data_IF_320657090902
#
_entry.id   IF_320657090902
#
_cell.length_a   1.000
_cell.length_b   1.000
_cell.length_c   1.000
_cell.angle_alpha   90.00
_cell.angle_beta   90.00
_cell.angle_gamma   90.00
#
_symmetry.space_group_name_H-M   'P 1'
#
loop_
_entity.id
_entity.type
_entity.pdbx_description
1 polymer ?
#
# COMPACT_ATOMS: atom_id res chain seq x y z
N UNK A 1 -6.92 33.09 -44.00
CA UNK A 1 -7.27 32.10 -42.75
C UNK A 1 -7.35 30.45 -42.95
N UNK A 2 -6.02 29.68 -43.53
CA UNK A 2 -5.36 28.98 -43.62
C UNK A 2 -4.51 28.44 -42.08
N UNK A 3 -3.94 29.86 -41.24
CA UNK A 3 -3.23 29.61 -40.56
C UNK A 3 -3.65 28.79 -38.91
N UNK A 4 -4.59 29.00 -38.86
CA UNK A 4 -5.34 28.25 -37.34
C UNK A 4 -5.66 27.12 -37.03
N UNK A 5 -6.07 26.53 -38.45
CA UNK A 5 -6.51 24.85 -38.82
C UNK A 5 -5.19 24.16 -38.07
N UNK A 6 -4.25 24.20 -38.75
CA UNK A 6 -2.98 23.49 -38.57
C UNK A 6 -2.43 23.75 -36.93
N UNK A 7 -2.39 24.53 -36.39
CA UNK A 7 -2.54 24.77 -35.17
C UNK A 7 -2.90 24.16 -34.20
N UNK A 8 -4.60 24.20 -34.67
CA UNK A 8 -5.55 23.69 -33.64
C UNK A 8 -5.61 22.07 -33.53
N UNK A 9 -5.51 21.40 -35.16
CA UNK A 9 -5.04 20.22 -35.47
C UNK A 9 -3.65 19.63 -34.83
N UNK A 10 -2.63 20.58 -34.68
CA UNK A 10 -1.06 20.08 -34.18
C UNK A 10 -1.73 19.77 -32.53
N UNK A 11 -2.13 20.81 -31.94
CA UNK A 11 -2.56 20.61 -30.19
C UNK A 11 -3.70 19.56 -29.80
N UNK A 12 -4.53 19.67 -30.67
CA UNK A 12 -5.32 18.31 -30.36
C UNK A 12 -4.77 16.87 -30.39
N UNK A 13 -3.59 16.72 -31.26
CA UNK A 13 -3.07 15.75 -31.79
C UNK A 13 -1.57 15.54 -30.79
N UNK A 14 -1.22 16.14 -29.90
CA UNK A 14 -0.47 16.14 -28.85
C UNK A 14 -1.24 16.13 -27.74
N UNK A 15 -2.33 16.47 -27.19
CA UNK A 15 -3.33 15.97 -25.74
C UNK A 15 -4.00 14.87 -26.10
N UNK A 16 -3.87 14.52 -27.74
CA UNK A 16 -4.75 13.03 -27.63
C UNK A 16 -3.20 12.21 -27.43
N UNK A 17 -2.18 12.79 -27.56
CA UNK A 17 -1.33 11.75 -27.52
C UNK A 17 -0.62 11.68 -26.23
N UNK A 18 -0.69 12.89 -24.67
CA UNK A 18 -0.77 13.03 -24.08
C UNK A 18 -1.53 12.10 -23.24
N UNK A 19 -2.45 12.22 -23.12
CA UNK A 19 -4.14 11.48 -22.97
C UNK A 19 -3.45 9.82 -22.94
N UNK A 20 -3.52 9.14 -24.14
CA UNK A 20 -3.23 8.07 -24.55
C UNK A 20 -1.96 7.44 -23.85
N UNK A 21 -0.50 8.30 -23.16
CA UNK A 21 0.30 7.85 -22.16
C UNK A 21 0.03 7.56 -21.06
N UNK A 22 -0.96 8.16 -20.65
CA UNK A 22 -1.61 8.43 -19.06
C UNK A 22 -2.17 6.94 -19.34
N UNK A 23 -2.32 6.30 -20.26
CA UNK A 23 -3.29 4.82 -19.73
C UNK A 23 -2.70 4.04 -19.75
N UNK A 24 -1.54 4.23 -19.75
CA UNK A 24 -0.73 2.92 -19.88
C UNK A 24 -0.29 2.57 -19.01
N UNK A 25 -0.42 2.88 -17.63
CA UNK A 25 0.19 2.49 -16.20
C UNK A 25 -1.24 2.21 -15.50
N UNK A 26 -1.88 1.41 -15.91
CA UNK A 26 -2.86 0.44 -15.26
C UNK A 26 -1.43 -0.38 -14.70
N UNK A 27 -0.87 0.36 -13.66
CA UNK A 27 -0.28 -1.41 -12.83
C UNK A 27 -1.30 -1.88 -12.14
N UNK A 28 -1.85 -3.03 -13.06
CA UNK A 28 -2.04 -4.29 -12.59
C UNK A 28 -1.63 -4.84 -10.97
N UNK A 29 -2.39 -4.32 -10.03
CA UNK A 29 -1.64 -5.01 -8.84
C UNK A 29 -1.74 -6.19 -8.58
N UNK A 30 -1.13 -6.87 -8.73
CA UNK A 30 -0.91 -8.31 -8.37
C UNK A 30 -0.84 -8.73 -6.94
N UNK A 31 -2.00 -9.42 -6.82
CA UNK A 31 -2.08 -9.82 -5.41
C UNK A 31 -1.27 -10.97 -5.11
N UNK A 32 -0.89 -11.63 -4.05
CA UNK A 32 -0.28 -12.45 -3.50
C UNK A 32 -1.12 -13.22 -2.27
N UNK A 33 -1.88 -14.47 -2.67
CA UNK A 33 -2.49 -15.56 -2.12
C UNK A 33 -1.53 -16.46 -1.52
N UNK A 34 -1.63 -16.22 0.16
CA UNK A 34 -0.88 -17.40 0.55
C UNK A 34 -1.10 -18.16 1.43
N UNK A 35 -1.18 -19.08 2.53
CA UNK A 35 -0.95 -19.52 3.88
C UNK A 35 -1.14 -18.68 4.69
N UNK A 36 -1.91 -18.50 6.06
CA UNK A 36 -1.16 -17.28 6.56
C UNK A 36 0.45 -18.17 7.64
N UNK A 37 0.59 -19.07 7.29
CA UNK A 37 1.92 -19.47 8.16
C UNK A 37 2.79 -19.09 7.37
N UNK A 38 3.09 -19.12 6.01
CA UNK A 38 3.69 -18.63 4.53
C UNK A 38 3.71 -17.31 4.89
N UNK A 39 3.21 -16.26 6.01
CA UNK A 39 3.87 -15.11 5.21
C UNK A 39 4.38 -14.52 6.01
N UNK A 40 5.39 -15.35 6.74
CA UNK A 40 6.54 -15.06 7.09
C UNK A 40 7.67 -15.01 6.35
N UNK A 41 7.98 -16.06 5.40
CA UNK A 41 8.26 -16.51 4.08
C UNK A 41 8.31 -15.56 3.36
N UNK A 42 7.56 -14.94 2.86
CA UNK A 42 6.93 -14.12 2.01
C UNK A 42 7.48 -12.88 2.22
N UNK A 43 7.64 -12.21 3.73
CA UNK A 43 8.11 -11.01 3.66
C UNK A 43 10.02 -11.21 4.10
N UNK A 44 9.92 -12.83 4.68
CA UNK A 44 11.69 -12.38 4.37
C UNK A 44 12.37 -12.56 2.95
N UNK A 45 11.31 -13.18 1.99
CA UNK A 45 11.91 -12.96 1.03
C UNK A 45 11.19 -11.28 0.51
N UNK A 46 10.39 -10.52 0.36
CA UNK A 46 10.80 -9.12 0.16
C UNK A 46 11.60 -8.18 0.50
N UNK A 47 12.41 -8.48 1.95
CA UNK A 47 13.29 -7.86 2.51
C UNK A 47 14.45 -7.46 1.53
N UNK A 48 14.76 -8.62 0.38
CA UNK A 48 15.61 -8.70 -0.27
C UNK A 48 15.10 -7.69 -1.77
N UNK A 49 16.33 -6.84 -2.00
CA UNK A 49 15.82 -5.60 -2.79
C UNK A 49 15.32 -5.59 -4.36
N UNK A 50 16.00 -7.12 -4.99
CA UNK A 50 16.05 -7.12 -6.48
C UNK A 50 14.33 -8.18 -6.15
N UNK A 51 13.96 -8.48 -5.09
CA UNK A 51 12.74 -9.52 -5.14
C UNK A 51 11.71 -9.54 -5.75
N UNK A 52 10.56 -9.77 -6.64
CA UNK A 52 9.67 -9.25 -7.08
C UNK A 52 8.42 -10.42 -6.13
N UNK A 53 7.37 -9.31 -6.14
CA UNK A 53 5.60 -10.53 -5.73
C UNK A 53 5.62 -11.71 -5.72
N UNK A 54 5.89 -11.84 -7.18
CA UNK A 54 5.48 -13.05 -7.96
C UNK A 54 6.67 -14.58 -7.39
N UNK A 55 7.96 -13.62 -7.81
CA UNK A 55 9.13 -15.05 -6.84
C UNK A 55 8.32 -15.35 -5.44
N UNK A 56 8.36 -14.28 -4.91
CA UNK A 56 8.27 -14.26 -3.15
C UNK A 56 6.71 -14.90 -3.05
N UNK A 57 5.98 -14.78 -3.58
CA UNK A 57 4.47 -15.46 -3.19
C UNK A 57 4.82 -17.10 -3.70
N UNK A 58 5.61 -17.61 -5.07
CA UNK A 58 5.93 -19.02 -5.46
C UNK A 58 6.36 -19.35 -4.11
N UNK A 59 7.43 -18.78 -3.27
CA UNK A 59 8.49 -19.52 -2.42
C UNK A 59 7.93 -19.58 -1.07
N UNK A 60 6.21 -18.64 -0.99
CA UNK A 60 5.45 -18.93 0.01
C UNK A 60 4.18 -20.03 -0.43
N UNK A 61 4.51 -20.57 -1.07
CA UNK A 61 3.75 -21.93 -1.93
C UNK A 61 2.21 -21.29 -2.01
N UNK A 62 2.18 -20.20 -2.30
CA UNK A 62 1.36 -18.69 -3.04
C UNK A 62 1.26 -19.10 -4.51
N UNK A 63 0.07 -18.40 -4.60
CA UNK A 63 -0.37 -17.61 -6.03
C UNK A 63 -0.65 -16.77 -6.41
N UNK A 64 -0.86 -16.40 -7.21
CA UNK A 64 -0.92 -14.88 -8.05
C UNK A 64 -2.05 -14.54 -8.69
N UNK A 65 -2.72 -13.66 -7.82
CA UNK A 65 -3.91 -13.54 -8.73
C UNK A 65 -4.40 -11.96 -9.28
N UNK A 66 -4.62 -11.92 -11.11
CA UNK A 66 -4.44 -10.58 -11.44
C UNK A 66 -5.75 -10.10 -11.63
N UNK A 67 -6.94 -10.79 -10.99
CA UNK A 67 -8.21 -10.45 -11.49
C UNK A 67 -8.62 -9.17 -10.30
N UNK A 68 -9.49 -8.06 -10.85
CA UNK A 68 -10.09 -6.67 -10.34
C UNK A 68 -11.48 -7.54 -9.45
N UNK A 69 -11.49 -7.58 -7.85
CA UNK A 69 -12.05 -7.83 -7.10
C UNK A 69 -12.10 -9.44 -6.86
N UNK A 70 -11.18 -9.85 -7.01
CA UNK A 70 -10.60 -11.43 -6.64
C UNK A 70 -10.59 -11.44 -5.36
N UNK A 71 -10.65 -12.66 -4.75
CA UNK A 71 -11.02 -12.78 -3.44
C UNK A 71 -10.11 -14.50 -3.65
N UNK A 72 -9.02 -14.38 -2.64
CA UNK A 72 -8.62 -15.45 -2.43
C UNK A 72 -9.38 -16.80 -2.26
N UNK A 73 -9.02 -17.90 -2.50
CA UNK A 73 -9.68 -19.51 -1.90
C UNK A 73 -10.07 -19.90 -0.85
N UNK A 74 -10.44 -20.34 -0.19
CA UNK A 74 -10.62 -20.94 0.71
C UNK A 74 -9.61 -20.80 1.44
N UNK A 75 -8.81 -20.94 2.60
CA UNK A 75 -7.60 -21.52 3.87
C UNK A 75 -6.38 -20.49 3.00
N UNK A 76 -6.64 -19.81 2.08
CA UNK A 76 -5.99 -18.40 1.31
C UNK A 76 -6.23 -17.07 1.86
N UNK A 77 -5.00 -16.29 2.06
CA UNK A 77 -5.20 -14.68 2.42
C UNK A 77 -4.57 -14.53 1.12
N UNK A 78 -5.35 -13.03 0.98
CA UNK A 78 -4.51 -11.68 0.33
C UNK A 78 -3.43 -11.18 1.27
N UNK A 79 -1.91 -11.58 0.78
CA UNK A 79 -1.06 -10.76 1.71
C UNK A 79 -1.11 -8.79 1.79
N UNK A 80 -1.57 -8.47 0.94
CA UNK A 80 -1.63 -7.11 0.82
C UNK A 80 -2.68 -6.35 1.38
N UNK A 81 -3.60 -7.16 1.51
CA UNK A 81 -5.03 -6.99 2.12
C UNK A 81 -5.09 -7.01 3.90
N UNK A 82 -4.08 -7.91 3.99
CA UNK A 82 -3.94 -8.05 5.14
C UNK A 82 -3.03 -7.79 6.39
N UNK A 83 -1.65 -7.16 5.09
CA UNK A 83 -0.40 -6.33 5.72
C UNK A 83 -1.60 -4.88 6.25
N UNK A 84 -2.33 -4.39 4.94
CA UNK A 84 -2.94 -3.20 5.21
C UNK A 84 -3.90 -3.01 6.46
N UNK A 85 -4.59 -3.84 6.72
CA UNK A 85 -5.19 -4.03 7.80
C UNK A 85 -4.53 -4.16 8.98
N UNK A 86 -3.63 -5.09 9.36
CA UNK A 86 -2.75 -5.15 10.33
C UNK A 86 -2.09 -3.53 10.38
N UNK A 87 -1.39 -2.51 9.81
CA UNK A 87 -1.18 -1.52 9.67
C UNK A 87 -1.96 -0.34 10.16
N UNK A 88 -3.27 -0.98 9.53
CA UNK A 88 -4.59 0.21 10.14
C UNK A 88 -4.60 -0.10 11.77
N UNK A 89 -4.78 -1.16 11.98
CA UNK A 89 -4.92 -1.43 13.20
C UNK A 89 -3.85 -1.04 14.50
N UNK A 90 -2.64 -1.50 13.77
CA UNK A 90 -1.43 -0.77 14.71
C UNK A 90 -1.48 0.87 14.65
N UNK A 91 -2.12 1.43 13.91
CA UNK A 91 -2.23 3.01 13.78
C UNK A 91 -3.23 3.54 14.66
N UNK A 92 -4.29 2.92 15.08
CA UNK A 92 -5.76 2.91 15.70
C UNK A 92 -5.01 2.42 17.49
N UNK A 93 -4.47 1.74 17.44
CA UNK A 93 -3.69 1.23 18.93
C UNK A 93 -3.23 1.86 19.45
N UNK A 94 -2.31 2.50 18.45
CA UNK A 94 -0.76 3.51 18.96
C UNK A 94 -1.57 4.71 18.78
N UNK A 95 -2.54 5.56 18.08
CA UNK A 95 -2.83 6.97 18.89
C UNK A 95 -3.90 6.56 19.65
N UNK A 96 -4.67 5.54 19.83
CA UNK A 96 -5.52 5.47 21.27
C UNK A 96 -4.57 5.27 22.30
N UNK A 97 -3.75 4.57 22.34
CA UNK A 97 -2.91 4.19 23.80
C UNK A 97 -1.86 5.56 23.74
N UNK A 98 -1.24 6.90 23.28
CA UNK A 98 -0.18 7.15 23.42
C UNK A 98 -0.63 8.29 22.62
N UNK A 99 -1.60 8.70 22.45
CA UNK A 99 -2.13 10.32 21.38
C UNK A 99 -3.13 10.80 22.49
N UNK A 100 -4.13 9.66 23.08
CA UNK A 100 -4.96 10.24 23.81
C UNK A 100 -4.10 11.02 25.61
N UNK A 101 -3.37 10.93 25.40
CA UNK A 101 -2.67 11.32 26.86
C UNK A 101 -1.98 12.85 26.12
N UNK A 102 -2.10 12.97 25.28
CA UNK A 102 -1.74 14.46 24.77
C UNK A 102 -2.68 15.24 25.25
N UNK A 103 -3.04 15.94 26.53
CA UNK A 103 -4.16 17.01 26.64
C UNK A 103 -3.68 18.18 26.52
N UNK A 104 -4.77 18.76 25.71
CA UNK A 104 -4.17 20.21 24.74
C UNK A 104 -4.77 21.26 26.15
N UNK A 105 -3.24 20.96 26.27
CA UNK A 105 -3.04 22.77 27.65
C UNK A 105 -2.86 23.27 26.91
N UNK A 106 -3.77 24.08 25.91
CA UNK A 106 -3.70 25.34 25.31
C UNK A 106 -4.19 25.05 23.44
N UNK A 107 -4.93 26.28 23.02
CA UNK A 107 -5.81 26.04 21.83
C UNK A 107 -5.31 25.62 20.38
N UNK A 108 -3.68 25.86 20.61
CA UNK A 108 -2.62 25.59 18.88
C UNK A 108 -1.74 24.93 19.37
N UNK A 109 -1.20 24.66 20.83
CA UNK A 109 -0.66 24.02 20.71
C UNK A 109 -0.82 22.03 20.76
N UNK A 110 -2.30 21.86 21.22
CA UNK A 110 -2.67 20.22 21.03
C UNK A 110 -3.07 19.54 19.79
N UNK A 111 -2.94 20.62 18.94
CA UNK A 111 -3.57 20.41 17.53
C UNK A 111 -1.43 19.80 17.15
N UNK A 112 -1.03 20.06 17.31
CA UNK A 112 0.53 20.43 16.60
C UNK A 112 0.87 19.11 17.48
N UNK A 113 0.75 18.60 18.76
CA UNK A 113 1.25 17.57 19.10
C UNK A 113 0.64 16.29 18.72
N UNK A 114 -0.43 16.62 18.46
CA UNK A 114 -1.72 15.48 18.40
C UNK A 114 -1.20 15.00 16.59
N UNK A 115 -1.09 15.75 15.77
CA UNK A 115 -0.40 15.42 14.40
C UNK A 115 0.85 14.85 14.85
N UNK A 116 1.55 15.20 15.46
CA UNK A 116 3.16 14.95 15.42
C UNK A 116 2.97 13.08 16.05
N UNK A 117 2.41 12.93 17.07
CA UNK A 117 1.58 11.84 17.60
C UNK A 117 1.32 10.54 16.68
N UNK A 118 0.27 11.34 16.03
CA UNK A 118 -0.21 10.68 14.68
C UNK A 118 0.89 10.51 14.15
N UNK A 119 1.91 10.79 13.48
CA UNK A 119 2.54 10.75 12.09
C UNK A 119 3.43 10.11 12.98
N UNK A 120 3.85 9.93 14.20
CA UNK A 120 4.70 9.15 14.45
C UNK A 120 4.56 7.53 14.63
N UNK A 121 2.88 7.80 15.20
CA UNK A 121 2.40 6.28 15.00
C UNK A 121 2.56 5.67 13.71
N UNK A 122 1.90 6.69 12.61
CA UNK A 122 2.24 6.06 11.63
C UNK A 122 3.85 5.68 11.22
N UNK A 123 4.48 6.57 11.34
CA UNK A 123 5.99 5.65 11.13
C UNK A 123 6.51 4.58 11.54
N UNK A 124 5.95 4.73 12.72
CA UNK A 124 6.13 2.78 13.59
C UNK A 124 5.49 1.72 12.83
N UNK A 125 4.37 2.19 12.19
CA UNK A 125 3.81 1.18 11.81
C UNK A 125 4.03 0.74 10.50
N UNK A 126 4.58 1.43 9.68
CA UNK A 126 4.92 0.98 8.69
C UNK A 126 6.16 0.83 8.32
N UNK A 127 7.30 0.86 9.19
CA UNK A 127 8.47 0.60 9.35
C UNK A 127 9.35 -0.97 9.35
N UNK A 128 7.93 -1.11 10.11
CA UNK A 128 8.03 -2.58 10.87
C UNK A 128 7.21 -3.97 9.96
N UNK A 129 6.65 -3.87 8.66
CA UNK A 129 5.87 -4.53 8.16
C UNK A 129 6.36 -5.66 8.12
N UNK A 130 7.91 -6.28 8.57
CA UNK A 130 8.21 -7.54 8.82
C UNK A 130 7.72 -8.35 10.06
N UNK A 131 7.75 -7.29 10.59
CA UNK A 131 7.50 -7.65 12.27
C UNK A 131 6.01 -7.77 12.38
N UNK A 132 5.06 -7.35 12.11
CA UNK A 132 3.55 -6.85 11.67
C UNK A 132 3.61 -8.26 11.77
N UNK A 133 3.75 -8.66 10.23
CA UNK A 133 4.13 -9.88 9.86
C UNK A 133 4.31 -11.35 10.50
N UNK A 134 4.73 -11.37 11.22
CA UNK A 134 5.03 -12.33 12.50
C UNK A 134 4.11 -12.17 13.13
N UNK A 135 3.50 -10.78 14.03
CA UNK A 135 2.26 -10.91 14.78
C UNK A 135 1.44 -11.41 13.93
N UNK A 136 0.99 -11.55 12.44
CA UNK A 136 -0.66 -11.48 12.20
C UNK A 136 -0.67 -13.08 12.05
N UNK A 137 1.02 -13.89 11.88
CA UNK A 137 0.89 -14.91 11.60
C UNK A 137 0.64 -15.87 13.06
N UNK A 138 1.13 -15.27 13.85
CA UNK A 138 0.56 -15.64 15.28
C UNK A 138 -0.26 -16.24 16.18
#
# INVERSE_FOLDING_TARGET
MRGNNVKTLALMLVVVGLVALQQTQQVQASHCCCHLDSVPTYFKCREKSDSTVSECCGSSDGYISDAAGFECKSGFIDIETALQAAVNYCKLGCTASLCNKVTPSGKDVGKDAMERCTSGCHDLCTKNNAEIAQVVAA
#
